data_IF_401211520596
#
_entry.id   IF_401211520596
#
_cell.length_a   1.000
_cell.length_b   1.000
_cell.length_c   1.000
_cell.angle_alpha   90.00
_cell.angle_beta   90.00
_cell.angle_gamma   90.00
#
_symmetry.space_group_name_H-M   'P 1'
#
loop_
_entity.id
_entity.type
_entity.pdbx_description
1 polymer ?
#
# COMPACT_ATOMS: atom_id res chain seq x y z
N UNK A 1 -8.70 -23.40 13.55
CA UNK A 1 -7.56 -23.13 12.62
C UNK A 1 -7.19 -21.55 13.18
N UNK A 2 -5.83 -20.80 13.00
CA UNK A 2 -5.77 -19.67 12.69
C UNK A 2 -5.40 -19.82 11.47
N UNK A 3 -6.24 -17.95 11.07
CA UNK A 3 -5.59 -17.96 9.66
C UNK A 3 -4.77 -16.65 10.01
N UNK A 4 -3.49 -16.60 9.25
CA UNK A 4 -2.09 -15.58 9.53
C UNK A 4 -2.20 -14.55 8.21
N UNK A 5 -2.87 -15.12 7.06
CA UNK A 5 -2.28 -14.52 5.57
C UNK A 5 -3.82 -13.35 5.63
N UNK A 6 -4.07 -12.22 5.31
CA UNK A 6 -4.85 -10.85 4.86
C UNK A 6 -5.65 -11.82 3.84
N UNK A 7 -5.50 -12.04 3.06
CA UNK A 7 -6.20 -12.84 1.85
C UNK A 7 -7.15 -13.63 2.35
N UNK A 8 -6.41 -15.08 2.91
CA UNK A 8 -7.28 -15.73 3.46
C UNK A 8 -8.19 -15.33 4.30
N UNK A 9 -8.27 -14.59 5.14
CA UNK A 9 -8.80 -13.70 6.15
C UNK A 9 -10.10 -12.87 5.61
N UNK A 10 -9.67 -12.19 4.61
CA UNK A 10 -10.36 -11.60 3.12
C UNK A 10 -11.63 -12.84 2.70
N UNK A 11 -11.47 -13.53 2.42
CA UNK A 11 -11.91 -14.81 1.91
C UNK A 11 -12.74 -15.55 2.78
N UNK A 12 -12.59 -15.89 3.91
CA UNK A 12 -12.92 -16.28 5.31
C UNK A 12 -14.22 -15.29 5.66
N UNK A 13 -14.02 -13.74 5.99
CA UNK A 13 -14.98 -13.12 5.80
C UNK A 13 -16.63 -13.12 4.72
N UNK A 14 -15.72 -13.03 3.58
CA UNK A 14 -16.89 -13.32 2.63
C UNK A 14 -17.78 -14.77 2.59
N UNK A 15 -17.25 -15.82 3.29
CA UNK A 15 -17.81 -16.90 2.98
C UNK A 15 -18.53 -16.86 4.50
N UNK A 16 -18.23 -16.16 5.92
CA UNK A 16 -18.81 -16.26 6.88
C UNK A 16 -19.88 -15.22 7.00
N UNK A 17 -19.74 -14.09 6.93
CA UNK A 17 -20.66 -13.10 6.21
C UNK A 17 -21.21 -12.40 4.85
N UNK A 18 -22.11 -13.33 4.02
CA UNK A 18 -22.24 -12.90 2.99
C UNK A 18 -23.12 -11.93 2.79
N UNK A 19 -23.58 -10.66 3.47
CA UNK A 19 -24.50 -9.85 3.55
C UNK A 19 -23.23 -8.56 2.97
N UNK A 20 -22.00 -8.46 3.21
CA UNK A 20 -21.56 -7.51 3.16
C UNK A 20 -19.70 -8.25 2.34
N UNK A 21 -19.92 -8.27 1.22
CA UNK A 21 -18.66 -9.04 0.43
C UNK A 21 -18.08 -8.26 0.27
N UNK A 22 -16.34 -8.35 0.34
CA UNK A 22 -15.16 -7.95 0.26
C UNK A 22 -15.04 -8.12 -1.22
N UNK A 23 -15.54 -9.31 -2.07
CA UNK A 23 -15.31 -10.30 -2.69
C UNK A 23 -16.32 -10.63 -3.70
N UNK A 24 -16.92 -9.65 -4.06
CA UNK A 24 -18.92 -9.71 -4.06
C UNK A 24 -19.04 -11.13 -5.67
N UNK A 25 -17.78 -11.18 -6.01
CA UNK A 25 -18.35 -12.20 -7.22
C UNK A 25 -16.81 -13.05 -7.59
N UNK A 26 -17.42 -14.30 -8.38
CA UNK A 26 -15.66 -14.98 -9.03
C UNK A 26 -15.20 -14.42 -9.59
N UNK A 27 -15.23 -13.64 -10.63
CA UNK A 27 -14.69 -13.05 -11.70
C UNK A 27 -14.10 -11.28 -11.05
N UNK A 28 -14.66 -10.95 -9.77
CA UNK A 28 -14.15 -10.30 -9.50
C UNK A 28 -13.31 -10.67 -8.72
N UNK A 29 -13.55 -11.49 -7.62
CA UNK A 29 -11.77 -12.56 -7.00
C UNK A 29 -11.08 -12.54 -8.16
N UNK A 30 -11.22 -12.76 -9.34
CA UNK A 30 -10.00 -12.82 -10.14
C UNK A 30 -9.18 -12.21 -10.21
N UNK A 31 -9.93 -11.26 -10.81
CA UNK A 31 -9.51 -9.24 -11.26
C UNK A 31 -8.78 -9.08 -9.93
N UNK A 32 -9.29 -8.95 -8.50
CA UNK A 32 -8.69 -8.71 -7.45
C UNK A 32 -7.39 -9.34 -7.16
N UNK A 33 -6.88 -10.34 -7.47
CA UNK A 33 -6.41 -11.39 -7.42
C UNK A 33 -4.32 -11.09 -8.36
N UNK A 34 -5.19 -11.03 -9.84
CA UNK A 34 -4.54 -9.87 -10.62
C UNK A 34 -4.06 -8.55 -10.55
N UNK A 35 -4.60 -7.87 -9.81
CA UNK A 35 -4.61 -6.44 -9.31
C UNK A 35 -3.57 -6.26 -8.18
N UNK A 36 -3.55 -7.08 -6.85
CA UNK A 36 -2.90 -7.62 -6.06
C UNK A 36 -1.88 -8.58 -6.22
N UNK A 37 -1.65 -9.29 -7.38
CA UNK A 37 -0.29 -9.63 -7.85
C UNK A 37 0.99 -8.61 -8.24
N UNK A 38 0.00 -7.81 -9.10
CA UNK A 38 0.39 -6.78 -10.10
C UNK A 38 0.85 -5.54 -9.36
N UNK A 39 0.10 -5.13 -8.15
CA UNK A 39 0.49 -4.26 -7.58
C UNK A 39 1.84 -4.54 -6.66
N UNK A 40 1.43 -5.76 -5.59
CA UNK A 40 2.91 -6.51 -5.30
C UNK A 40 4.37 -6.31 -6.17
N UNK A 41 4.45 -6.58 -7.27
CA UNK A 41 5.33 -6.69 -8.31
C UNK A 41 5.80 -5.30 -8.20
N UNK A 42 4.96 -4.61 -9.09
CA UNK A 42 5.38 -3.14 -9.27
C UNK A 42 5.33 -2.03 -8.28
N UNK A 43 4.55 -2.19 -7.63
CA UNK A 43 4.43 -1.02 -6.71
C UNK A 43 5.12 -1.42 -5.17
N UNK A 44 4.54 -2.21 -4.45
CA UNK A 44 5.14 -2.34 -3.28
C UNK A 44 6.15 -2.80 -2.66
N UNK A 45 6.73 -3.31 -4.08
CA UNK A 45 8.45 -3.73 -4.35
C UNK A 45 9.27 -2.25 -4.67
N UNK A 46 8.99 -1.48 -4.86
CA UNK A 46 9.34 0.03 -5.60
C UNK A 46 9.30 0.28 -4.07
N UNK A 47 8.12 0.77 -3.47
CA UNK A 47 7.88 1.60 -2.41
C UNK A 47 8.75 0.92 -1.23
N UNK A 48 8.75 -0.26 -1.30
CA UNK A 48 10.24 -0.93 -0.01
C UNK A 48 11.42 -0.73 -0.06
N UNK A 49 11.81 -0.37 -1.92
CA UNK A 49 13.32 -0.06 -1.65
C UNK A 49 13.23 1.41 -1.49
N UNK A 50 12.25 2.10 -1.62
CA UNK A 50 12.22 3.97 -1.12
C UNK A 50 12.38 3.77 0.40
N UNK A 51 11.69 3.18 1.02
CA UNK A 51 11.53 3.38 2.16
C UNK A 51 12.23 2.32 3.27
N UNK A 52 13.31 1.22 2.70
CA UNK A 52 13.46 0.54 3.50
C UNK A 52 14.10 0.86 4.98
N UNK A 53 15.07 1.83 4.91
CA UNK A 53 15.63 2.52 6.34
C UNK A 53 14.29 3.20 6.59
N UNK A 54 13.39 4.24 6.41
CA UNK A 54 12.50 4.44 7.35
C UNK A 54 12.17 3.44 7.80
N UNK A 55 11.75 2.33 7.21
CA UNK A 55 10.70 1.38 8.43
C UNK A 55 11.41 1.12 9.10
N UNK A 56 12.50 1.03 9.13
CA UNK A 56 13.81 0.72 10.26
C UNK A 56 14.12 2.09 11.22
N UNK A 57 13.75 2.73 10.94
CA UNK A 57 14.03 4.11 11.98
C UNK A 57 12.72 4.14 12.52
N UNK A 58 11.68 4.05 11.90
CA UNK A 58 9.90 4.03 12.30
C UNK A 58 9.89 2.73 13.79
N UNK A 59 10.50 1.66 13.21
CA UNK A 59 10.45 0.58 13.67
C UNK A 59 10.68 0.46 15.55
N UNK A 60 10.00 -0.40 16.47
CA UNK A 60 10.11 -0.47 17.65
C UNK A 60 11.72 -0.68 17.98
N UNK A 61 12.34 0.28 19.11
CA UNK A 61 13.86 -0.38 18.86
C UNK A 61 14.41 -1.99 19.29
N UNK A 62 13.56 -2.49 19.82
CA UNK A 62 13.56 -3.85 19.79
C UNK A 62 13.64 -4.76 18.75
N UNK A 63 12.69 -4.33 17.77
CA UNK A 63 12.28 -4.86 16.20
C UNK A 63 13.41 -4.55 15.22
N UNK A 64 14.66 -3.45 16.13
CA UNK A 64 15.00 -2.87 14.47
C UNK A 64 16.62 -3.99 14.25
N UNK A 65 17.13 -4.35 14.81
CA UNK A 65 18.04 -5.68 14.70
C UNK A 65 17.83 -6.96 13.85
N UNK A 66 16.23 -7.33 14.27
CA UNK A 66 16.05 -8.64 13.26
C UNK A 66 15.59 -7.75 12.24
N UNK A 67 14.79 -6.63 11.91
CA UNK A 67 14.46 -5.63 10.46
C UNK A 67 15.75 -5.71 10.20
N UNK A 68 16.76 -5.07 10.32
CA UNK A 68 18.10 -4.62 9.58
C UNK A 68 18.53 -5.88 8.79
N UNK A 69 18.71 -6.73 10.29
CA UNK A 69 19.29 -8.18 9.61
C UNK A 69 18.33 -9.02 8.33
N UNK A 70 17.21 -9.39 8.24
CA UNK A 70 16.27 -10.23 7.60
C UNK A 70 15.91 -8.99 6.49
N UNK A 71 16.55 -7.65 6.58
CA UNK A 71 16.06 -6.87 4.95
C UNK A 71 17.76 -7.04 4.22
N UNK A 72 18.50 -6.48 5.18
CA UNK A 72 19.39 -6.72 4.40
C UNK A 72 19.87 -8.20 3.36
N UNK A 73 20.06 -9.02 4.32
CA UNK A 73 20.01 -10.18 3.93
C UNK A 73 18.72 -10.52 2.57
N UNK A 74 17.88 -9.83 2.94
CA UNK A 74 16.89 -10.42 1.51
C UNK A 74 17.37 -9.29 0.42
N UNK A 75 18.24 -8.19 1.04
CA UNK A 75 18.93 -6.87 -0.54
C UNK A 75 19.93 -7.63 -0.87
N UNK A 76 20.20 -9.11 -0.93
CA UNK A 76 21.91 -9.59 -1.23
C UNK A 76 22.82 -8.90 -0.35
N UNK A 77 22.68 -8.92 1.06
CA UNK A 77 23.92 -8.13 1.69
C UNK A 77 24.08 -6.69 1.59
N UNK A 78 23.56 -5.78 0.48
CA UNK A 78 23.02 -3.89 0.49
C UNK A 78 22.87 -3.94 2.01
N UNK A 79 23.21 -2.63 2.55
CA UNK A 79 23.11 -2.34 3.71
C UNK A 79 22.20 -1.29 3.34
N UNK A 80 20.87 -1.03 4.34
CA UNK A 80 19.45 -0.10 4.54
C UNK A 80 19.85 1.02 3.64
N UNK A 81 21.13 1.62 4.30
CA UNK A 81 21.47 2.99 3.60
C UNK A 81 21.48 2.93 2.41
N UNK A 82 22.78 2.23 1.80
CA UNK A 82 23.33 2.51 0.55
C UNK A 82 22.05 2.09 -0.41
N UNK A 83 21.14 0.99 0.06
CA UNK A 83 19.63 0.58 -0.56
C UNK A 83 18.47 1.65 -0.79
N UNK A 84 18.93 3.12 -0.11
CA UNK A 84 18.10 4.09 -0.37
C UNK A 84 19.02 5.61 -0.45
N UNK A 85 20.19 5.48 -1.46
CA UNK A 85 20.89 6.55 -1.33
C UNK A 85 19.91 7.23 -2.57
N UNK A 86 19.71 6.69 -3.63
CA UNK A 86 19.44 7.13 -5.10
C UNK A 86 17.66 6.90 -4.84
N UNK A 87 16.82 7.23 -3.48
CA UNK A 87 15.50 6.97 -3.75
C UNK A 87 15.11 8.14 -4.35
N UNK A 88 15.37 8.98 -4.46
CA UNK A 88 14.64 10.46 -5.26
C UNK A 88 14.46 10.50 -6.75
N UNK A 89 15.83 9.42 -6.75
CA UNK A 89 16.00 9.71 -8.49
C UNK A 89 14.97 8.11 -9.08
N UNK A 90 14.94 7.47 -8.39
CA UNK A 90 13.76 6.47 -8.42
C UNK A 90 12.53 6.68 -8.48
N UNK A 91 12.16 7.41 -7.54
CA UNK A 91 10.75 8.28 -6.91
C UNK A 91 9.94 8.62 -8.35
N UNK A 92 10.41 9.11 -9.18
CA UNK A 92 9.54 9.78 -10.61
C UNK A 92 9.16 8.10 -10.79
N UNK A 93 9.99 6.95 -11.68
CA UNK A 93 9.80 5.55 -11.86
C UNK A 93 8.30 4.97 -11.24
N UNK A 94 8.31 5.40 -10.25
CA UNK A 94 7.37 4.44 -9.26
C UNK A 94 5.98 5.49 -9.27
N UNK A 95 6.23 7.09 -9.40
CA UNK A 95 5.10 7.92 -9.77
C UNK A 95 4.87 7.69 -11.54
N UNK A 96 4.94 7.41 -11.92
CA UNK A 96 4.58 6.71 -13.18
C UNK A 96 4.12 5.42 -13.42
N UNK A 97 4.54 4.63 -12.60
CA UNK A 97 3.93 3.19 -12.56
C UNK A 97 2.71 2.88 -11.82
N UNK A 98 2.19 3.91 -11.10
CA UNK A 98 0.22 4.17 -10.51
C UNK A 98 -0.13 4.46 -11.45
N UNK A 99 0.04 5.08 -12.77
CA UNK A 99 -0.62 5.23 -13.61
C UNK A 99 -1.89 4.20 -14.30
N UNK A 100 -2.42 2.69 -13.97
CA UNK A 100 -3.49 1.93 -13.72
C UNK A 100 -4.41 2.46 -12.76
N UNK A 101 -3.97 2.75 -11.52
CA UNK A 101 -4.96 3.62 -10.66
C UNK A 101 -5.40 4.91 -11.11
N UNK A 102 -4.72 5.60 -11.29
CA UNK A 102 -4.95 7.04 -12.15
C UNK A 102 -6.13 6.61 -13.05
N UNK A 103 -5.62 5.97 -14.23
CA UNK A 103 -6.45 5.78 -15.20
C UNK A 103 -7.92 5.40 -14.45
N UNK A 104 -7.89 4.55 -13.79
CA UNK A 104 -9.49 3.47 -12.99
C UNK A 104 -9.97 4.77 -11.86
N UNK A 105 -9.22 5.46 -11.43
CA UNK A 105 -9.95 6.73 -10.74
C UNK A 105 -10.12 7.67 -11.05
N UNK A 106 -9.98 8.02 -12.31
CA UNK A 106 -10.79 8.82 -13.79
C UNK A 106 -11.79 8.35 -13.99
N UNK A 107 -12.38 7.23 -13.86
CA UNK A 107 -13.53 6.53 -14.15
C UNK A 107 -14.25 6.51 -13.01
N UNK A 108 -14.06 6.05 -11.73
CA UNK A 108 -14.78 5.68 -10.73
C UNK A 108 -14.29 6.54 -9.29
N UNK A 109 -14.93 6.59 -8.43
CA UNK A 109 -14.62 6.76 -6.87
C UNK A 109 -13.95 6.11 -6.11
N UNK A 110 -13.51 4.88 -6.56
CA UNK A 110 -12.84 3.75 -6.04
C UNK A 110 -12.57 2.48 -6.78
N UNK A 111 -11.72 1.49 -6.69
CA UNK A 111 -11.42 0.55 -7.45
C UNK A 111 -12.19 -0.42 -7.80
N UNK A 112 -13.19 -0.44 -6.92
CA UNK A 112 -14.17 -1.53 -6.94
C UNK A 112 -15.59 -0.78 -7.45
N UNK A 113 -15.18 0.30 -7.78
CA UNK A 113 -16.27 1.62 -8.72
C UNK A 113 -17.09 2.06 -7.59
N UNK A 114 -17.85 2.12 -7.37
CA UNK A 114 -18.87 3.26 -6.89
C UNK A 114 -18.57 3.24 -4.93
N UNK A 115 -17.82 2.18 -4.69
CA UNK A 115 -18.02 1.72 -3.25
C UNK A 115 -16.86 1.17 -3.52
N UNK A 116 -16.16 0.76 -2.34
CA UNK A 116 -14.85 0.34 -2.09
C UNK A 116 -14.39 -0.98 -1.79
N UNK A 117 -13.55 -1.84 -2.47
CA UNK A 117 -13.67 -3.70 -2.32
C UNK A 117 -12.46 -4.11 -2.10
N UNK A 118 -11.92 -5.03 -1.96
CA UNK A 118 -10.65 -5.31 -1.16
C UNK A 118 -9.86 -5.38 -2.04
N UNK A 119 -9.68 -4.61 -3.11
CA UNK A 119 -8.33 -4.05 -4.25
C UNK A 119 -8.36 -2.47 -3.74
N UNK A 120 -9.10 -1.93 -3.01
CA UNK A 120 -9.07 -0.15 -2.63
C UNK A 120 -8.52 -1.08 -1.09
N UNK A 121 -8.76 -1.39 -0.83
CA UNK A 121 -8.06 -1.80 1.24
C UNK A 121 -6.34 -2.58 0.66
N UNK A 122 -6.59 -3.25 -0.26
CA UNK A 122 -4.49 -3.80 -0.66
C UNK A 122 -3.99 -2.03 -1.02
N UNK A 123 -4.42 -1.35 -2.12
CA UNK A 123 -3.74 -0.38 -2.14
C UNK A 123 -3.38 0.84 -1.33
N UNK A 124 -4.88 1.35 -0.35
CA UNK A 124 -4.48 2.10 0.86
C UNK A 124 -4.17 1.59 1.82
N UNK A 125 -4.07 -0.01 1.98
CA UNK A 125 -3.01 -0.02 2.66
C UNK A 125 -1.75 0.10 2.81
N UNK A 126 -0.87 -0.20 1.53
CA UNK A 126 0.62 0.37 1.21
C UNK A 126 0.62 1.99 1.18
N UNK A 127 -0.76 2.29 0.93
CA UNK A 127 -0.31 4.39 1.09
C UNK A 127 -0.15 4.39 2.65
N UNK A 128 -1.59 3.91 3.38
CA UNK A 128 -1.24 3.86 4.53
C UNK A 128 -0.26 3.97 5.22
N UNK A 129 0.75 2.61 4.96
CA UNK A 129 1.85 2.25 5.50
C UNK A 129 3.21 3.06 5.23
N UNK A 130 3.33 3.82 4.23
CA UNK A 130 4.07 4.69 3.51
C UNK A 130 3.64 5.90 4.60
N UNK A 131 2.80 6.64 4.60
CA UNK A 131 2.25 7.08 5.49
C UNK A 131 2.90 7.58 6.95
N UNK A 132 2.94 5.67 7.68
CA UNK A 132 3.31 5.82 8.90
C UNK A 132 4.71 6.00 9.14
N UNK A 133 5.53 6.19 8.12
CA UNK A 133 6.94 6.08 8.36
C UNK A 133 7.80 7.21 7.54
N UNK A 134 7.19 7.50 6.25
CA UNK A 134 8.00 7.61 5.03
C UNK A 134 8.81 9.09 5.67
N UNK A 135 10.18 9.44 5.58
CA UNK A 135 10.92 10.73 5.42
C UNK A 135 10.70 11.64 3.88
N UNK A 136 10.16 11.03 2.94
CA UNK A 136 9.84 11.26 1.56
C UNK A 136 8.55 11.30 1.06
N UNK A 137 7.79 12.20 0.50
CA UNK A 137 6.69 12.28 0.31
C UNK A 137 6.14 11.61 -0.77
N UNK A 138 5.68 10.32 -1.09
CA UNK A 138 5.68 9.23 -2.03
C UNK A 138 5.00 9.79 -3.35
N UNK A 139 4.07 10.44 -3.51
CA UNK A 139 3.08 11.29 -4.32
C UNK A 139 3.21 12.73 -4.93
N UNK A 140 3.14 13.45 -6.12
CA UNK A 140 3.59 14.63 -6.99
C UNK A 140 2.25 15.71 -6.05
N UNK A 141 2.55 16.70 -5.24
CA UNK A 141 1.37 17.46 -5.08
C UNK A 141 0.02 17.64 -6.19
N UNK A 142 0.42 17.57 -7.02
CA UNK A 142 -0.55 17.69 -8.23
C UNK A 142 -1.37 16.46 -8.54
N UNK A 143 -1.00 15.50 -8.09
CA UNK A 143 -1.38 13.82 -8.46
C UNK A 143 -3.29 14.01 -7.94
N UNK A 144 -4.24 14.97 -8.00
CA UNK A 144 -5.38 14.90 -7.62
C UNK A 144 -6.20 13.99 -7.76
N UNK A 145 -5.93 12.97 -8.80
CA UNK A 145 -6.43 11.46 -8.58
C UNK A 145 -6.47 10.62 -7.09
N UNK A 146 -5.19 10.42 -7.63
CA UNK A 146 -4.91 9.57 -5.71
C UNK A 146 -5.13 10.75 -4.69
N UNK A 147 -5.41 12.10 -4.67
CA UNK A 147 -5.39 12.48 -3.38
C UNK A 147 -6.87 12.54 -3.19
N UNK A 148 -7.66 12.33 -4.12
CA UNK A 148 -9.14 12.75 -3.99
C UNK A 148 -9.58 11.21 -3.19
N UNK A 149 -8.97 10.00 -4.13
CA UNK A 149 -9.13 8.45 -3.56
C UNK A 149 -8.60 7.98 -2.14
N UNK A 150 -7.40 8.82 -2.10
CA UNK A 150 -6.81 8.64 -0.53
C UNK A 150 -7.20 9.00 0.40
N UNK A 151 -7.97 10.05 0.01
CA UNK A 151 -8.92 10.84 0.76
C UNK A 151 -9.81 10.25 1.52
N UNK A 152 -10.79 10.14 0.47
CA UNK A 152 -12.00 9.09 0.98
C UNK A 152 -11.90 7.77 1.53
N UNK A 153 -10.68 7.53 0.98
CA UNK A 153 -10.31 5.98 1.52
C UNK A 153 -10.38 5.92 3.29
N UNK A 154 -9.49 6.86 3.63
CA UNK A 154 -8.68 7.42 4.40
C UNK A 154 -9.88 7.91 6.00
N UNK A 155 -11.10 8.60 5.22
CA UNK A 155 -12.07 9.08 5.95
C UNK A 155 -13.14 7.64 6.15
N UNK A 156 -13.12 6.48 5.86
CA UNK A 156 -13.65 5.17 5.60
C UNK A 156 -13.62 4.81 7.33
N UNK A 157 -15.07 4.55 7.77
CA UNK A 157 -15.06 3.24 8.95
C UNK A 157 -14.72 4.42 10.10
N UNK A 158 -15.05 5.71 9.95
CA UNK A 158 -15.01 6.75 11.00
C UNK A 158 -13.47 7.54 10.59
N UNK A 159 -12.90 7.47 10.07
CA UNK A 159 -11.83 8.05 10.13
C UNK A 159 -10.66 6.75 9.98
N UNK A 160 -10.45 5.75 9.53
CA UNK A 160 -9.65 4.64 10.26
C UNK A 160 -8.38 4.74 9.64
N UNK A 161 -8.53 5.36 8.34
CA UNK A 161 -6.51 5.72 8.21
C UNK A 161 -6.30 7.18 8.31
N UNK A 162 -6.91 7.96 9.81
CA UNK A 162 -6.42 9.40 9.81
C UNK A 162 -5.82 9.11 11.08
N UNK A 163 -4.54 8.16 11.25
CA UNK A 163 -4.13 8.76 12.47
C UNK A 163 -3.00 9.84 12.43
N UNK A 164 -3.19 10.31 13.71
CA UNK A 164 -2.41 12.19 13.95
C UNK A 164 -0.58 11.91 13.60
N UNK A 165 -0.33 10.63 13.62
CA UNK A 165 0.96 10.80 13.23
C UNK A 165 1.60 10.54 12.10
N UNK A 166 0.69 10.60 11.19
CA UNK A 166 1.07 10.13 9.70
C UNK A 166 1.75 10.96 9.11
N UNK A 167 2.63 11.19 7.96
CA UNK A 167 3.70 11.33 7.24
C UNK A 167 2.89 12.35 6.01
N UNK A 168 3.18 13.15 5.31
CA UNK A 168 2.47 13.65 4.43
C UNK A 168 2.86 12.74 3.77
N UNK A 169 1.68 12.10 2.62
CA UNK A 169 2.04 11.62 0.84
C UNK A 169 2.26 12.08 0.19
N UNK A 170 2.09 13.58 -0.30
CA UNK A 170 2.72 14.63 -1.17
C UNK A 170 3.16 15.75 -1.05
N UNK A 171 4.30 16.11 -1.56
CA UNK A 171 5.11 17.37 -1.76
C UNK A 171 4.27 18.55 -1.66
#
# INVERSE_FOLDING_TARGET
MILSESWKIAEYLDRAFPERPLLSRPAEHAMVQLMDAWFSAEILRRMLRIYVLDIHNAARPEDRAYFRSSREQRLGGTALEEATVDRETRLPALREALGPLRAQLALHPFLGGATPNYADYIALGAFHWVASCSTLPLLAGTDSALRGWLERGFDLYGGLGRDPRMRPLFE
#
